data_IF_612443236072
#
_entry.id   IF_612443236072
#
_cell.length_a   1.000
_cell.length_b   1.000
_cell.length_c   1.000
_cell.angle_alpha   90.00
_cell.angle_beta   90.00
_cell.angle_gamma   90.00
#
_symmetry.space_group_name_H-M   'P 1'
#
loop_
_entity.id
_entity.type
_entity.pdbx_description
1 polymer ?
#
# COMPACT_ATOMS: atom_id res chain seq x y z
N UNK A 1 -13.45 -11.80 -51.21
CA UNK A 1 -12.59 -11.60 -50.01
C UNK A 1 -12.00 -10.37 -49.75
N UNK A 2 -12.62 -9.40 -48.53
CA UNK A 2 -12.13 -8.50 -47.91
C UNK A 2 -11.50 -8.90 -47.20
N UNK A 3 -9.84 -8.57 -47.31
CA UNK A 3 -8.94 -8.51 -45.83
C UNK A 3 -9.27 -8.24 -45.22
N UNK A 4 -9.11 -8.59 -43.94
CA UNK A 4 -9.43 -7.86 -42.74
C UNK A 4 -7.99 -7.16 -42.12
N UNK A 5 -7.79 -5.99 -42.33
CA UNK A 5 -6.85 -5.17 -42.58
C UNK A 5 -6.17 -5.34 -40.84
N UNK A 6 -5.17 -6.02 -40.81
CA UNK A 6 -4.49 -5.89 -39.46
C UNK A 6 -4.19 -4.60 -39.34
N UNK A 7 -5.29 -4.23 -37.97
CA UNK A 7 -4.86 -2.64 -37.87
C UNK A 7 -3.92 -2.56 -36.55
N UNK A 8 -2.50 -2.30 -36.52
CA UNK A 8 -1.39 -1.71 -36.24
C UNK A 8 -1.96 -1.20 -35.10
N UNK A 9 -1.86 -1.58 -33.50
CA UNK A 9 -2.24 -1.13 -32.42
C UNK A 9 -1.03 0.02 -32.05
N UNK A 10 0.51 -0.60 -32.29
CA UNK A 10 1.51 1.06 -31.98
C UNK A 10 0.76 1.37 -33.05
N UNK A 11 -0.22 2.10 -33.40
CA UNK A 11 -0.41 3.72 -34.23
C UNK A 11 -1.53 4.14 -33.45
N UNK A 12 -2.21 3.74 -32.62
CA UNK A 12 -3.60 3.86 -31.62
C UNK A 12 -2.20 4.42 -30.44
N UNK A 13 -1.63 3.61 -30.17
CA UNK A 13 -1.13 3.72 -28.39
C UNK A 13 0.02 4.91 -28.63
N UNK A 14 0.32 5.22 -30.11
CA UNK A 14 0.79 6.70 -30.68
C UNK A 14 0.06 7.64 -30.71
N UNK A 15 -1.12 7.29 -31.15
CA UNK A 15 -2.25 8.40 -31.05
C UNK A 15 -2.60 9.20 -30.16
N UNK A 16 -2.80 8.77 -28.75
CA UNK A 16 -3.15 9.12 -27.31
C UNK A 16 -4.52 9.15 -27.34
N UNK A 17 -5.73 8.26 -28.45
CA UNK A 17 -6.57 8.15 -28.23
C UNK A 17 -7.83 7.79 -27.28
N UNK A 18 -8.68 8.97 -27.35
CA UNK A 18 -9.65 9.06 -26.19
C UNK A 18 -10.78 7.99 -25.98
N UNK A 19 -10.84 7.46 -24.77
CA UNK A 19 -11.99 6.54 -24.78
C UNK A 19 -13.08 6.79 -23.90
N UNK A 20 -14.37 6.42 -23.96
CA UNK A 20 -15.40 6.41 -23.32
C UNK A 20 -15.79 5.36 -22.55
N UNK A 21 -15.67 5.50 -21.21
CA UNK A 21 -15.96 4.33 -20.31
C UNK A 21 -17.52 4.76 -19.32
N UNK A 22 -18.56 4.22 -19.71
CA UNK A 22 -19.75 4.12 -19.07
C UNK A 22 -19.55 3.05 -17.79
N UNK A 23 -19.93 3.88 -16.41
CA UNK A 23 -19.58 2.82 -15.45
C UNK A 23 -20.52 2.95 -14.13
N UNK A 24 -22.16 2.14 -14.42
CA UNK A 24 -22.84 2.00 -13.74
C UNK A 24 -23.71 3.53 -14.45
N UNK A 25 -23.74 3.80 -15.35
CA UNK A 25 -24.38 4.78 -16.13
C UNK A 25 -23.58 6.28 -15.74
N UNK A 26 -22.45 6.25 -15.46
CA UNK A 26 -21.66 7.72 -14.93
C UNK A 26 -20.96 7.43 -16.52
N UNK A 27 -20.91 8.18 -17.24
CA UNK A 27 -19.65 8.51 -18.06
C UNK A 27 -18.43 9.09 -17.62
N UNK A 28 -16.86 8.38 -17.87
CA UNK A 28 -15.59 8.96 -17.52
C UNK A 28 -15.03 8.90 -19.13
N UNK A 29 -14.39 10.10 -18.97
CA UNK A 29 -13.63 9.60 -20.64
C UNK A 29 -11.91 9.81 -20.19
N UNK A 30 -10.99 9.05 -20.62
CA UNK A 30 -9.25 8.84 -20.77
C UNK A 30 -9.41 8.46 -21.97
N UNK A 31 -7.54 8.26 -21.34
CA UNK A 31 -6.73 8.03 -22.93
C UNK A 31 -6.14 6.19 -23.00
N UNK A 32 -6.59 5.79 -24.08
CA UNK A 32 -5.73 3.90 -24.06
C UNK A 32 -4.82 3.96 -23.52
N UNK A 33 -3.99 5.06 -23.29
CA UNK A 33 -2.43 4.48 -22.70
C UNK A 33 -2.48 5.02 -21.15
N UNK A 34 -3.77 5.32 -20.52
CA UNK A 34 -4.08 5.65 -18.84
C UNK A 34 -3.91 4.03 -19.05
N UNK A 35 -5.58 3.25 -19.78
CA UNK A 35 -5.93 1.77 -19.54
C UNK A 35 -4.93 0.87 -19.60
N UNK A 36 -3.65 1.26 -20.28
CA UNK A 36 -3.17 0.03 -20.73
C UNK A 36 -1.65 0.37 -19.71
N UNK A 37 -1.57 0.94 -18.84
CA UNK A 37 -0.31 1.34 -18.60
C UNK A 37 0.55 0.76 -17.66
N UNK A 38 -0.17 0.04 -16.73
CA UNK A 38 0.29 -1.04 -15.75
C UNK A 38 0.14 -2.73 -16.09
N UNK A 39 0.09 -2.91 -18.19
CA UNK A 39 0.13 -3.81 -18.61
C UNK A 39 0.18 -3.44 -20.26
N UNK A 40 1.69 -3.89 -20.64
CA UNK A 40 1.98 -4.36 -21.77
C UNK A 40 1.42 -5.44 -22.36
N UNK A 41 -0.11 -5.63 -22.02
CA UNK A 41 -1.05 -6.95 -22.25
C UNK A 41 -1.99 -6.87 -23.20
N UNK A 42 -2.76 -5.70 -23.61
CA UNK A 42 -3.31 -5.13 -25.18
C UNK A 42 -2.33 -5.74 -26.35
N UNK A 43 -1.45 -5.49 -26.24
CA UNK A 43 -0.42 -6.21 -27.35
C UNK A 43 -0.51 -7.84 -27.37
N UNK A 44 -0.56 -8.50 -25.96
CA UNK A 44 -0.16 -10.00 -25.99
C UNK A 44 -1.74 -10.41 -26.04
N UNK A 45 -2.88 -9.67 -26.10
CA UNK A 45 -4.33 -10.00 -25.86
C UNK A 45 -4.79 -10.21 -26.92
N UNK A 46 -4.19 -9.42 -28.09
CA UNK A 46 -4.80 -8.99 -29.84
C UNK A 46 -4.17 -10.22 -30.49
N UNK A 47 -2.87 -10.29 -29.94
CA UNK A 47 -1.70 -11.87 -31.08
C UNK A 47 -2.45 -12.96 -29.72
N UNK A 48 -3.11 -12.72 -29.29
CA UNK A 48 -3.48 -14.27 -28.39
C UNK A 48 -4.42 -14.67 -29.08
N UNK A 49 -5.23 -16.13 -30.11
CA UNK A 49 -6.12 -16.15 -30.88
C UNK A 49 -7.12 -17.07 -30.15
N UNK A 50 -6.80 -17.44 -28.08
CA UNK A 50 -7.40 -17.64 -27.57
C UNK A 50 -7.39 -16.90 -26.66
N UNK A 51 -8.33 -16.22 -25.80
CA UNK A 51 -8.21 -15.16 -24.61
C UNK A 51 -8.25 -16.01 -23.20
N UNK A 52 -8.91 -17.39 -23.31
CA UNK A 52 -8.49 -17.59 -22.32
C UNK A 52 -7.65 -18.24 -21.47
N UNK A 53 -6.31 -18.12 -22.01
CA UNK A 53 -5.12 -18.69 -22.12
C UNK A 53 -3.94 -16.76 -21.32
N UNK A 54 -4.69 -16.32 -21.06
CA UNK A 54 -4.00 -14.99 -21.02
C UNK A 54 -4.21 -14.71 -19.22
N UNK A 55 -2.57 -15.59 -18.60
CA UNK A 55 -3.20 -15.48 -17.35
C UNK A 55 -3.13 -13.64 -16.72
N UNK A 56 -4.43 -13.38 -15.50
CA UNK A 56 -4.52 -12.17 -15.33
C UNK A 56 -4.34 -11.17 -16.02
N UNK A 57 -4.93 -10.70 -16.96
CA UNK A 57 -5.69 -9.70 -17.91
C UNK A 57 -5.90 -8.75 -16.85
N UNK A 58 -5.62 -7.04 -17.19
CA UNK A 58 -6.24 -6.30 -16.46
C UNK A 58 -7.50 -6.15 -16.78
N UNK A 59 -8.72 -5.93 -16.10
CA UNK A 59 -10.55 -6.12 -16.87
C UNK A 59 -10.28 -4.87 -17.97
N UNK A 60 -9.69 -3.87 -17.81
CA UNK A 60 -9.80 -2.80 -18.33
C UNK A 60 -9.30 -2.67 -19.70
N UNK A 61 -7.86 -3.45 -19.65
CA UNK A 61 -7.26 -3.77 -21.09
C UNK A 61 -8.17 -4.78 -21.98
N UNK A 62 -8.43 -6.11 -21.51
CA UNK A 62 -9.49 -6.64 -21.86
C UNK A 62 -11.09 -5.91 -22.66
N UNK A 63 -11.39 -4.79 -22.18
CA UNK A 63 -12.41 -4.60 -22.41
C UNK A 63 -12.27 -3.59 -23.33
N UNK A 64 -10.66 -2.93 -23.86
CA UNK A 64 -10.12 -1.72 -24.73
C UNK A 64 -10.27 -2.63 -26.15
N UNK A 65 -9.38 -3.63 -25.85
CA UNK A 65 -9.27 -4.78 -26.83
C UNK A 65 -10.43 -5.39 -27.59
N UNK A 66 -11.86 -5.71 -26.98
CA UNK A 66 -13.04 -6.05 -27.49
C UNK A 66 -13.65 -4.74 -27.92
N UNK A 67 -13.49 -3.93 -27.52
CA UNK A 67 -14.23 -2.35 -28.27
C UNK A 67 -13.54 -2.49 -29.38
N UNK A 68 -11.93 -2.58 -29.45
CA UNK A 68 -11.69 -2.31 -30.93
C UNK A 68 -11.60 -3.14 -31.42
N UNK A 69 -12.14 -4.72 -31.86
CA UNK A 69 -12.40 -5.36 -32.07
C UNK A 69 -13.93 -5.58 -32.66
N UNK A 70 -14.68 -5.07 -32.01
CA UNK A 70 -16.04 -4.73 -32.11
C UNK A 70 -16.72 -3.37 -32.65
N UNK A 71 -15.62 -2.50 -32.89
CA UNK A 71 -15.90 -1.09 -33.31
C UNK A 71 -16.96 -0.51 -32.10
N UNK A 72 -17.06 -1.06 -31.10
CA UNK A 72 -18.12 -0.13 -30.45
C UNK A 72 -17.50 1.73 -29.99
N UNK A 73 -18.58 1.90 -30.21
CA UNK A 73 -18.41 3.61 -29.52
C UNK A 73 -18.21 3.86 -28.02
N UNK A 74 -18.82 3.45 -27.10
CA UNK A 74 -18.80 3.23 -26.05
C UNK A 74 -18.43 2.10 -24.81
N UNK A 75 -17.37 1.76 -23.91
CA UNK A 75 -17.40 0.97 -23.31
C UNK A 75 -18.07 1.11 -21.94
N UNK A 76 -19.19 -0.04 -21.63
CA UNK A 76 -20.09 -0.06 -20.75
C UNK A 76 -19.29 -1.28 -19.70
N UNK A 77 -19.50 -0.72 -18.62
CA UNK A 77 -18.85 -1.40 -16.86
C UNK A 77 -20.46 -1.27 -15.83
N UNK A 78 -20.51 -2.83 -15.66
CA UNK A 78 -22.00 -2.77 -14.90
C UNK A 78 -21.10 -2.52 -13.64
N UNK A 79 -20.95 -1.32 -13.04
CA UNK A 79 -20.13 -1.22 -11.38
C UNK A 79 -20.45 0.24 -10.89
N UNK A 80 -20.28 0.48 -9.81
CA UNK A 80 -20.43 1.53 -9.39
C UNK A 80 -19.57 2.45 -9.90
N UNK A 81 -19.90 3.59 -9.90
CA UNK A 81 -18.97 4.60 -10.55
C UNK A 81 -18.33 5.69 -9.02
N UNK A 82 -18.48 4.94 -8.16
CA UNK A 82 -18.11 6.39 -6.85
C UNK A 82 -16.98 6.07 -7.12
N UNK A 83 -16.14 4.69 -6.69
CA UNK A 83 -14.36 5.09 -7.11
C UNK A 83 -14.16 4.79 -7.98
N UNK A 84 -14.50 4.77 -9.46
CA UNK A 84 -13.92 4.83 -10.51
C UNK A 84 -12.62 5.89 -10.91
N UNK A 85 -13.04 7.11 -10.25
CA UNK A 85 -12.09 8.42 -10.44
C UNK A 85 -10.81 7.84 -9.74
N UNK A 86 -11.00 7.14 -9.05
CA UNK A 86 -9.80 7.13 -8.08
C UNK A 86 -8.91 5.63 -8.83
N UNK A 87 -9.24 4.69 -9.40
CA UNK A 87 -8.84 4.04 -10.01
C UNK A 87 -8.31 4.57 -11.36
N UNK A 88 -9.06 5.51 -11.58
CA UNK A 88 -8.36 6.16 -12.82
C UNK A 88 -7.18 7.20 -12.84
N UNK A 89 -6.90 7.82 -11.17
CA UNK A 89 -6.34 8.56 -10.53
C UNK A 89 -5.10 7.56 -10.35
N UNK A 90 -5.15 6.63 -10.22
CA UNK A 90 -3.95 5.08 -9.43
C UNK A 90 -3.32 5.28 -11.32
N UNK A 91 -4.34 4.85 -12.25
CA UNK A 91 -3.61 4.69 -13.17
C UNK A 91 -2.99 5.91 -14.04
N UNK A 92 -2.77 6.72 -13.42
CA UNK A 92 -1.78 8.26 -13.97
C UNK A 92 -1.34 8.58 -12.99
N UNK A 93 -1.16 8.47 -12.00
CA UNK A 93 0.16 8.86 -10.86
C UNK A 93 1.00 7.58 -10.68
N UNK A 94 0.58 6.16 -10.58
CA UNK A 94 1.30 5.28 -10.43
C UNK A 94 1.30 4.64 -9.01
N UNK A 95 2.91 4.53 -8.29
CA UNK A 95 3.20 4.47 -7.58
C UNK A 95 3.13 5.34 -6.41
N UNK A 96 3.02 6.71 -7.39
CA UNK A 96 2.30 8.22 -6.54
C UNK A 96 1.22 8.83 -6.17
N UNK A 97 0.15 7.31 -6.73
CA UNK A 97 -0.84 7.33 -6.19
C UNK A 97 -1.13 7.48 -4.60
N UNK A 98 -2.11 8.64 -3.93
CA UNK A 98 -2.30 8.62 -2.50
C UNK A 98 -3.50 7.75 -1.85
N UNK A 99 -3.63 7.34 -1.45
CA UNK A 99 -4.63 5.94 -0.84
C UNK A 99 -5.60 6.86 -0.47
N UNK A 100 -7.04 6.74 -0.13
CA UNK A 100 -7.51 7.17 0.60
C UNK A 100 -7.27 6.92 2.00
N UNK A 101 -7.70 7.72 3.06
CA UNK A 101 -7.27 7.60 4.71
C UNK A 101 -8.17 6.87 5.31
N UNK A 102 -9.93 7.10 4.83
CA UNK A 102 -11.04 6.60 5.56
C UNK A 102 -10.74 5.16 5.06
N UNK A 103 -11.31 4.56 6.04
CA UNK A 103 -11.24 2.89 6.12
C UNK A 103 -12.27 2.22 5.37
N UNK A 104 -13.53 3.02 5.50
CA UNK A 104 -14.64 2.63 4.11
C UNK A 104 -14.02 3.00 2.81
N UNK A 105 -13.97 4.26 2.58
CA UNK A 105 -13.13 4.62 1.51
C UNK A 105 -12.61 3.54 0.41
N UNK A 106 -10.98 2.81 1.61
CA UNK A 106 -9.96 1.99 1.27
C UNK A 106 -10.55 0.79 0.82
N UNK A 107 -11.57 0.07 1.82
CA UNK A 107 -12.23 -1.09 1.66
C UNK A 107 -12.91 -1.56 0.50
N UNK A 108 -13.93 -0.06 -0.20
CA UNK A 108 -15.21 -0.15 -1.38
C UNK A 108 -13.49 0.29 -2.17
N UNK A 109 -12.27 0.72 -2.11
CA UNK A 109 -11.57 1.05 -3.47
C UNK A 109 -10.90 -0.50 -3.79
N UNK A 110 -11.05 -1.05 -2.68
CA UNK A 110 -9.89 -2.51 -2.34
C UNK A 110 -10.96 -3.00 -3.38
N UNK A 111 -11.86 -3.34 -3.25
CA UNK A 111 -13.03 -4.15 -3.91
C UNK A 111 -12.92 -4.20 -5.37
N UNK A 112 -12.89 -2.59 -5.90
CA UNK A 112 -12.89 -2.15 -6.77
C UNK A 112 -11.75 -2.94 -7.47
N UNK A 113 -10.26 -2.43 -7.06
CA UNK A 113 -9.08 -2.82 -7.41
C UNK A 113 -9.05 -3.75 -7.93
N UNK A 114 -9.56 -5.13 -6.96
CA UNK A 114 -10.27 -6.55 -7.08
C UNK A 114 -10.65 -6.84 -8.38
N UNK A 115 -11.77 -5.75 -8.11
CA UNK A 115 -12.69 -6.43 -9.83
C UNK A 115 -11.76 -5.80 -10.93
N UNK A 116 -11.28 -4.68 -10.84
CA UNK A 116 -10.39 -4.43 -12.37
C UNK A 116 -9.02 -5.05 -12.62
N UNK A 117 -8.89 -6.15 -11.55
CA UNK A 117 -7.26 -6.83 -11.62
C UNK A 117 -6.30 -6.03 -11.10
N UNK A 118 -6.35 -5.27 -10.14
CA UNK A 118 -5.04 -4.04 -9.69
C UNK A 118 -4.73 -4.56 -8.72
N UNK A 119 -4.03 -5.69 -8.43
CA UNK A 119 -3.13 -6.69 -7.47
C UNK A 119 -2.70 -5.49 -6.82
N UNK A 120 -1.45 -4.83 -7.39
CA UNK A 120 -0.83 -3.40 -6.73
C UNK A 120 -1.71 -2.20 -5.31
N UNK A 121 -2.58 -2.39 -6.29
CA UNK A 121 -3.60 -1.10 -6.10
C UNK A 121 -4.37 -1.81 -4.70
N UNK A 122 -4.54 -3.05 -4.62
CA UNK A 122 -5.36 -3.76 -3.77
C UNK A 122 -4.52 -4.05 -2.69
N UNK A 123 -3.32 -4.42 -2.68
CA UNK A 123 -2.25 -4.36 -1.48
C UNK A 123 -2.05 -2.98 -0.61
N UNK A 124 -2.16 -1.73 -1.36
CA UNK A 124 -1.98 -0.52 -0.69
C UNK A 124 -3.41 -0.08 -0.55
N UNK A 125 -4.74 -1.14 -0.62
CA UNK A 125 -5.61 -0.56 0.13
C UNK A 125 -5.78 -1.84 1.20
N UNK A 126 -5.06 -2.52 0.96
CA UNK A 126 -5.72 -3.84 2.15
C UNK A 126 -5.33 -3.48 3.59
N UNK A 127 -5.99 -4.31 4.68
CA UNK A 127 -6.22 -3.88 6.07
C UNK A 127 -4.73 -4.16 6.12
N UNK A 128 -4.34 -3.27 7.08
CA UNK A 128 -3.08 -3.08 7.82
C UNK A 128 -2.35 -1.47 8.13
N UNK A 129 -1.19 -0.98 8.50
CA UNK A 129 -0.93 0.13 8.99
C UNK A 129 -0.14 0.58 7.74
N UNK A 130 -0.22 1.55 7.11
CA UNK A 130 0.61 2.63 5.61
C UNK A 130 1.05 4.14 6.08
N UNK A 131 2.02 4.01 5.28
CA UNK A 131 2.96 5.50 5.75
C UNK A 131 2.21 6.79 5.99
N UNK A 132 2.15 7.56 7.01
CA UNK A 132 1.79 8.36 7.36
C UNK A 132 0.08 8.52 7.76
N UNK A 133 0.03 7.02 8.40
CA UNK A 133 -1.22 6.77 9.35
C UNK A 133 -1.12 7.19 10.90
N UNK A 134 -1.52 8.11 11.60
CA UNK A 134 -1.74 7.95 12.68
C UNK A 134 -2.27 6.60 13.83
N UNK A 135 -0.93 6.40 14.28
CA UNK A 135 -1.07 5.40 15.74
C UNK A 135 -1.13 5.35 16.61
N UNK A 136 -2.16 4.42 17.72
CA UNK A 136 -1.84 4.92 18.79
C UNK A 136 -1.65 2.98 19.57
N UNK A 137 -1.16 2.91 21.22
CA UNK A 137 -0.92 2.00 20.99
C UNK A 137 -2.35 0.79 21.63
N UNK A 138 -2.62 -0.52 21.50
CA UNK A 138 -3.54 -1.08 21.58
C UNK A 138 -2.90 -1.36 23.41
N UNK A 139 -3.67 -1.39 24.35
CA UNK A 139 -3.65 -1.42 25.84
C UNK A 139 -2.86 -2.68 26.24
N UNK A 140 -2.95 -3.73 25.21
CA UNK A 140 -2.48 -4.86 25.52
C UNK A 140 -1.69 -5.40 24.91
N UNK A 141 -0.89 -4.35 23.87
CA UNK A 141 0.81 -4.06 23.61
C UNK A 141 1.58 -3.30 24.69
N UNK A 142 0.83 -2.35 25.65
CA UNK A 142 1.54 -1.30 26.34
C UNK A 142 1.84 -2.36 27.45
N UNK A 143 0.81 -2.97 28.06
CA UNK A 143 0.98 -4.48 29.06
C UNK A 143 2.67 -5.50 28.81
N UNK A 144 2.36 -5.42 27.15
CA UNK A 144 3.65 -6.17 27.38
C UNK A 144 5.02 -5.51 26.34
N UNK A 145 4.91 -4.41 25.95
CA UNK A 145 6.11 -3.42 26.04
C UNK A 145 6.57 -2.87 26.56
N UNK A 146 6.19 -1.90 27.78
CA UNK A 146 6.23 -0.96 28.48
C UNK A 146 8.01 -1.08 28.78
N UNK A 147 8.14 -1.92 29.49
CA UNK A 147 9.63 -2.67 29.98
C UNK A 147 10.12 -2.61 28.99
N UNK A 148 10.14 -3.03 28.17
CA UNK A 148 11.24 -2.95 27.10
C UNK A 148 11.24 -1.12 26.77
N UNK A 149 10.52 -0.40 27.00
CA UNK A 149 10.79 1.46 26.78
C UNK A 149 11.37 1.84 27.96
N UNK A 150 10.89 1.29 29.13
CA UNK A 150 11.82 1.69 30.01
C UNK A 150 13.06 1.29 30.02
N UNK A 151 13.90 0.07 29.66
CA UNK A 151 14.80 -0.31 29.37
C UNK A 151 15.36 0.60 28.08
N UNK A 152 14.75 1.35 27.28
CA UNK A 152 15.48 1.84 26.27
C UNK A 152 15.85 3.59 26.62
N UNK A 153 14.92 4.02 27.34
CA UNK A 153 15.19 5.21 27.86
C UNK A 153 16.07 4.87 28.50
N UNK A 154 16.19 4.23 29.55
CA UNK A 154 16.85 4.31 30.69
C UNK A 154 18.42 4.65 30.45
N UNK A 155 18.72 3.62 29.11
CA UNK A 155 19.82 3.79 28.31
C UNK A 155 20.19 4.61 27.37
N UNK A 156 19.28 6.30 27.79
CA UNK A 156 19.27 7.24 27.06
C UNK A 156 18.93 7.27 25.77
N UNK A 157 18.32 6.41 25.13
CA UNK A 157 18.36 6.26 23.65
C UNK A 157 19.54 5.85 22.98
N UNK A 158 20.59 5.62 23.49
CA UNK A 158 22.13 5.39 22.94
C UNK A 158 22.07 4.19 22.43
N UNK A 159 21.22 3.36 22.69
CA UNK A 159 21.19 1.51 22.24
C UNK A 159 20.51 1.44 21.04
N UNK A 160 20.58 2.11 19.63
CA UNK A 160 21.04 1.05 18.72
C UNK A 160 21.26 2.57 17.08
N UNK A 161 22.10 2.36 17.15
CA UNK A 161 22.49 3.59 16.17
C UNK A 161 21.44 3.38 14.73
N UNK A 162 20.46 3.69 14.59
CA UNK A 162 19.71 3.89 13.01
C UNK A 162 21.19 4.32 11.99
N UNK A 163 22.06 3.40 11.38
CA UNK A 163 23.04 3.50 9.99
C UNK A 163 24.16 4.04 11.03
N UNK A 164 25.28 3.46 10.44
CA UNK A 164 25.84 2.67 9.50
C UNK A 164 27.19 1.60 9.91
N UNK A 165 26.99 0.62 9.27
CA UNK A 165 27.98 -0.58 8.79
C UNK A 165 28.64 -1.18 10.35
N UNK A 166 27.59 -1.96 11.26
CA UNK A 166 28.18 -3.05 11.98
C UNK A 166 28.63 -4.56 11.30
N UNK A 167 29.93 -4.00 10.65
CA UNK A 167 30.03 -4.90 9.84
C UNK A 167 31.66 -5.44 10.64
N UNK A 168 32.04 -4.77 11.59
CA UNK A 168 33.31 -5.29 12.49
C UNK A 168 33.37 -4.91 14.17
N UNK A 169 31.97 -5.12 14.41
CA UNK A 169 31.68 -5.12 15.88
C UNK A 169 32.48 -6.98 16.20
N UNK A 170 33.53 -7.03 17.18
CA UNK A 170 34.24 -7.94 17.87
C UNK A 170 33.31 -8.45 18.73
N UNK A 171 32.30 -8.33 18.70
CA UNK A 171 30.96 -9.20 20.25
C UNK A 171 29.61 -9.62 19.18
N UNK A 172 29.47 -9.19 18.67
CA UNK A 172 27.94 -9.46 17.69
C UNK A 172 28.35 -10.64 16.49
N UNK A 173 28.72 -10.84 15.60
CA UNK A 173 29.76 -11.15 14.30
C UNK A 173 28.63 -11.40 13.24
N UNK A 174 28.14 -10.10 13.08
CA UNK A 174 27.16 -9.49 11.82
C UNK A 174 25.51 -10.39 11.95
N UNK A 175 25.14 -10.76 12.46
CA UNK A 175 23.71 -11.78 12.87
C UNK A 175 23.06 -11.38 13.67
N UNK A 176 21.89 -10.41 13.25
CA UNK A 176 20.86 -9.70 13.96
C UNK A 176 20.81 -9.02 15.04
N UNK A 177 21.74 -7.72 15.40
CA UNK A 177 21.29 -7.35 16.43
C UNK A 177 20.40 -7.56 17.78
N UNK A 178 20.13 -8.42 17.98
CA UNK A 178 19.23 -8.12 19.60
C UNK A 178 19.99 -7.95 20.72
N UNK A 179 20.06 -6.55 20.60
CA UNK A 179 21.04 -5.73 21.92
C UNK A 179 20.28 -6.48 23.33
N UNK A 180 20.49 -7.07 24.40
CA UNK A 180 19.91 -6.69 25.44
C UNK A 180 19.99 -5.36 26.13
N UNK A 181 18.70 -4.49 26.10
CA UNK A 181 18.58 -3.38 26.73
C UNK A 181 19.06 -3.52 28.75
N UNK A 182 20.43 -3.53 28.61
CA UNK A 182 21.10 -4.07 29.90
C UNK A 182 20.43 -3.14 30.84
N UNK A 183 19.90 -3.36 31.94
CA UNK A 183 19.78 -2.79 32.97
C UNK A 183 20.11 -3.07 34.55
N UNK A 184 20.75 -2.67 35.69
CA UNK A 184 20.99 -3.29 36.28
C UNK A 184 20.62 -4.18 37.47
N UNK A 185 21.08 -5.12 37.96
CA UNK A 185 20.25 -5.83 39.02
C UNK A 185 19.37 -5.89 39.41
N UNK A 186 19.45 -4.91 40.40
CA UNK A 186 18.42 -4.39 41.41
C UNK A 186 17.51 -3.16 40.29
N UNK A 187 17.53 -3.59 39.17
CA UNK A 187 16.24 -2.10 38.43
C UNK A 187 14.75 -2.54 39.18
N UNK A 188 14.37 -1.42 39.28
CA UNK A 188 12.92 -1.40 39.43
C UNK A 188 11.77 -0.55 38.94
N UNK A 189 11.61 -1.25 38.21
CA UNK A 189 10.77 -1.02 36.91
C UNK A 189 9.26 -0.46 37.55
N UNK A 190 8.92 -0.60 38.84
CA UNK A 190 8.02 0.03 38.96
C UNK A 190 7.86 1.29 39.50
N UNK A 191 9.41 2.24 39.66
CA UNK A 191 9.44 3.98 39.62
C UNK A 191 9.45 4.29 38.36
N UNK A 192 9.08 3.15 37.24
CA UNK A 192 9.27 3.97 36.07
C UNK A 192 7.52 3.41 35.43
N UNK A 193 6.57 3.34 36.18
CA UNK A 193 5.36 3.45 35.97
C UNK A 193 4.47 4.66 35.01
N UNK A 194 5.43 5.03 35.03
CA UNK A 194 4.97 6.84 34.08
C UNK A 194 5.21 6.73 32.47
N UNK A 195 6.22 5.83 32.18
CA UNK A 195 6.46 5.05 30.94
C UNK A 195 5.05 4.55 30.55
N UNK A 196 4.95 3.40 31.28
CA UNK A 196 3.64 2.72 30.83
C UNK A 196 2.49 3.49 30.67
N UNK A 197 1.81 4.40 31.65
CA UNK A 197 0.65 5.30 31.42
C UNK A 197 1.18 5.80 30.27
N UNK A 198 2.32 6.79 30.21
CA UNK A 198 2.10 7.63 29.16
C UNK A 198 2.07 6.73 27.57
N UNK A 199 2.54 5.62 27.86
CA UNK A 199 2.53 4.80 26.44
C UNK A 199 0.79 4.98 26.16
N UNK A 200 -0.03 4.41 27.35
CA UNK A 200 -1.34 4.93 27.01
C UNK A 200 -2.06 5.65 26.44
N UNK A 201 -1.37 7.25 25.84
CA UNK A 201 -2.00 8.15 25.52
C UNK A 201 -1.19 8.55 24.49
N UNK A 202 -0.12 8.10 23.92
CA UNK A 202 0.74 8.33 22.77
C UNK A 202 0.07 8.14 21.64
N UNK A 203 0.29 8.92 21.04
CA UNK A 203 0.29 9.04 19.73
C UNK A 203 1.49 9.41 18.67
N UNK A 204 1.39 8.65 17.42
CA UNK A 204 2.65 8.43 16.47
C UNK A 204 1.99 8.57 14.90
N UNK A 205 2.70 8.72 14.31
CA UNK A 205 2.99 8.80 12.80
C UNK A 205 4.40 7.80 12.05
N UNK A 206 3.48 6.58 11.56
CA UNK A 206 3.81 5.49 10.85
C UNK A 206 5.05 6.79 9.94
N UNK A 207 6.41 5.84 9.22
CA UNK A 207 7.08 6.38 8.68
C UNK A 207 7.53 5.29 8.14
N UNK A 208 7.89 4.21 7.67
CA UNK A 208 7.95 2.92 7.08
C UNK A 208 6.93 2.51 7.66
N UNK A 209 6.52 0.88 6.32
CA UNK A 209 5.65 -0.14 6.67
C UNK A 209 5.91 -0.49 5.81
N UNK A 210 7.11 -1.84 6.81
CA UNK A 210 7.22 -3.07 5.68
C UNK A 210 6.61 -4.17 6.49
N UNK A 211 6.10 -4.87 4.60
CA UNK A 211 5.44 -5.98 4.75
C UNK A 211 4.27 -6.03 5.79
N UNK A 212 3.16 -6.76 5.43
CA UNK A 212 2.28 -6.93 6.47
C UNK A 212 2.37 -7.00 8.18
N UNK A 213 3.50 -7.36 7.91
CA UNK A 213 3.89 -7.63 9.68
C UNK A 213 4.35 -6.51 10.48
N UNK A 214 5.52 -5.63 9.99
CA UNK A 214 6.24 -4.77 10.89
C UNK A 214 5.94 -2.88 10.20
N UNK A 215 5.65 -2.22 10.74
CA UNK A 215 6.27 -0.96 10.95
C UNK A 215 7.05 -0.15 11.38
N UNK A 216 7.30 0.90 11.23
CA UNK A 216 8.10 2.41 11.95
C UNK A 216 7.34 3.52 12.21
N UNK A 217 7.68 3.42 13.75
CA UNK A 217 6.60 4.88 13.84
C UNK A 217 7.48 6.34 15.19
N UNK A 218 7.17 6.81 14.44
CA UNK A 218 7.65 8.44 14.91
C UNK A 218 6.34 8.60 16.06
N UNK A 219 6.59 8.71 17.06
CA UNK A 219 5.76 9.17 18.35
C UNK A 219 6.26 10.80 18.52
N UNK A 220 5.37 11.28 19.02
CA UNK A 220 5.09 12.35 19.78
C UNK A 220 6.13 12.97 20.70
N UNK A 221 6.59 12.09 21.27
CA UNK A 221 7.58 12.02 22.59
C UNK A 221 9.17 11.92 21.86
N UNK A 222 9.36 12.09 20.52
CA UNK A 222 10.33 12.07 19.60
C UNK A 222 10.91 10.53 19.39
N UNK A 223 10.34 9.56 20.41
CA UNK A 223 10.78 8.01 19.94
C UNK A 223 10.83 7.61 18.30
N UNK A 224 11.69 7.09 17.59
CA UNK A 224 11.64 5.92 16.39
C UNK A 224 11.48 4.50 17.10
N UNK A 225 10.47 3.90 16.29
CA UNK A 225 10.62 2.77 17.23
C UNK A 225 10.26 1.42 15.72
N UNK A 226 10.91 0.74 15.65
CA UNK A 226 10.39 -0.93 14.97
C UNK A 226 9.86 -1.87 15.56
N UNK A 227 8.48 -2.36 15.61
CA UNK A 227 8.11 -3.51 16.04
C UNK A 227 6.20 -3.87 15.08
N UNK A 228 5.60 -5.03 14.89
CA UNK A 228 4.45 -5.39 14.77
C UNK A 228 3.50 -4.34 14.66
N UNK A 229 2.78 -4.93 13.32
CA UNK A 229 1.59 -3.47 13.27
C UNK A 229 0.19 -3.85 13.80
N UNK A 230 0.75 -5.46 14.30
CA UNK A 230 -0.55 -5.87 15.70
C UNK A 230 -0.19 -5.43 16.63
N UNK A 231 0.51 -4.87 17.23
CA UNK A 231 0.78 -4.21 18.25
C UNK A 231 -0.41 -2.79 18.73
N UNK A 232 -0.48 -1.82 17.50
CA UNK A 232 -1.10 -0.74 17.29
C UNK A 232 -2.96 -0.74 16.65
N UNK A 233 -3.70 0.47 16.77
CA UNK A 233 -4.46 0.70 15.98
C UNK A 233 -4.46 2.04 15.51
N UNK A 234 -5.59 2.40 14.38
CA UNK A 234 -5.50 3.94 14.37
C UNK A 234 -5.84 4.74 14.78
N UNK A 235 -5.45 5.82 15.26
CA UNK A 235 -5.44 6.85 16.50
C UNK A 235 -7.25 7.55 16.01
N UNK A 236 -7.93 7.28 17.35
CA UNK A 236 -8.95 7.87 17.30
C UNK A 236 -9.45 9.07 17.54
N UNK A 237 -8.68 10.05 17.57
CA UNK A 237 -8.68 11.98 17.35
C UNK A 237 -7.72 12.39 17.18
N UNK A 238 -7.70 13.19 16.02
CA UNK A 238 -6.16 14.41 15.69
C UNK A 238 -6.52 15.28 16.92
#
# INVERSE_FOLDING_TARGET
MVAATEVDMSELVKSGGRVKINVGGTVFETTVTTLTRLGNTVTKILSCPNPSMIEAVQVLSAMVADRWRNSADELFVDRSPTYFAKILDYLRDGENFAVPTDFDARECLRREAEFYNLPELADMCAPGLHVGDWVEWKSSAVEAYWRFFVRYEYNDRKTCPTSVDCSDCKDCGSKTCGCPLDVPPNFRYDEWMHVKHRMQFMNGRVTKADSRVCCSVHWDNGWRVHFPQSALRLATSQ
#
